data_IF_422972933058
#
_entry.id   IF_422972933058
#
_cell.length_a   1.000
_cell.length_b   1.000
_cell.length_c   1.000
_cell.angle_alpha   90.00
_cell.angle_beta   90.00
_cell.angle_gamma   90.00
#
_symmetry.space_group_name_H-M   'P 1'
#
loop_
_entity.id
_entity.type
_entity.pdbx_description
1 polymer ?
#
# COMPACT_ATOMS: atom_id res chain seq x y z
N UNK A 1 6.85 13.10 -48.29
CA UNK A 1 5.69 12.53 -47.81
C UNK A 1 6.54 11.36 -46.99
N UNK A 2 5.63 11.81 -45.57
CA UNK A 2 5.75 10.75 -44.07
C UNK A 2 7.35 10.31 -43.64
N UNK A 3 7.38 11.08 -42.38
CA UNK A 3 7.67 9.92 -41.40
C UNK A 3 6.44 10.69 -39.80
N UNK A 4 6.01 9.83 -39.42
CA UNK A 4 5.43 9.85 -38.56
C UNK A 4 5.58 9.64 -37.24
N UNK A 5 5.17 10.80 -36.58
CA UNK A 5 5.63 10.73 -34.88
C UNK A 5 5.96 9.20 -34.18
N UNK A 6 6.70 9.39 -33.48
CA UNK A 6 6.67 8.37 -32.16
C UNK A 6 6.70 8.91 -30.30
N UNK A 7 6.08 9.67 -30.45
CA UNK A 7 5.75 10.30 -28.83
C UNK A 7 5.35 9.11 -27.83
N UNK A 8 6.64 8.36 -27.51
CA UNK A 8 6.62 8.23 -26.28
C UNK A 8 6.80 9.25 -25.16
N UNK A 9 5.59 9.17 -25.00
CA UNK A 9 5.63 10.34 -23.57
C UNK A 9 5.54 9.41 -22.55
N UNK A 10 6.07 8.93 -21.14
CA UNK A 10 5.93 8.27 -20.07
C UNK A 10 4.97 9.51 -19.53
N UNK A 11 3.43 9.51 -19.80
CA UNK A 11 2.51 9.90 -18.65
C UNK A 11 2.57 8.89 -17.52
N UNK A 12 2.72 9.51 -16.33
CA UNK A 12 2.07 9.29 -15.49
C UNK A 12 3.32 9.57 -14.08
N UNK A 13 2.65 11.12 -13.47
CA UNK A 13 2.70 11.56 -12.33
C UNK A 13 2.42 10.90 -11.36
N UNK A 14 2.86 9.50 -11.39
CA UNK A 14 2.10 8.16 -10.81
C UNK A 14 1.39 8.43 -9.60
N UNK A 15 0.19 8.45 -9.27
CA UNK A 15 -1.09 8.35 -8.23
C UNK A 15 -0.24 6.46 -7.24
N UNK A 16 0.90 6.95 -6.68
CA UNK A 16 1.41 5.70 -6.22
C UNK A 16 0.75 4.79 -5.59
N UNK A 17 0.26 3.56 -6.68
CA UNK A 17 -0.29 2.44 -6.06
C UNK A 17 -0.19 2.02 -4.78
N UNK A 18 -1.37 2.24 -3.51
CA UNK A 18 -0.61 1.78 -2.38
C UNK A 18 -1.60 0.12 -2.66
N UNK A 19 -0.49 -0.63 -2.29
CA UNK A 19 -0.83 -1.81 -2.44
C UNK A 19 -0.62 -2.31 -0.96
N UNK A 20 -1.94 -3.59 -0.58
CA UNK A 20 -2.06 -3.63 1.06
C UNK A 20 -2.10 -5.22 0.59
N UNK A 21 -1.02 -6.42 1.22
CA UNK A 21 -1.08 -7.69 1.37
C UNK A 21 -1.58 -7.97 2.61
N UNK A 22 -2.59 -8.95 2.62
CA UNK A 22 -3.27 -9.49 3.63
C UNK A 22 -3.94 -10.78 3.74
N UNK A 23 -4.23 -11.75 4.48
CA UNK A 23 -4.93 -12.51 4.50
C UNK A 23 -5.91 -12.92 6.02
N UNK A 24 -7.23 -13.71 5.32
CA UNK A 24 -8.10 -13.91 6.55
C UNK A 24 -7.55 -14.37 7.96
N UNK A 25 -8.76 -13.15 8.53
CA UNK A 25 -8.67 -13.81 10.26
C UNK A 25 -7.45 -12.60 10.69
N UNK A 26 -6.69 -11.98 10.08
CA UNK A 26 -5.81 -11.13 10.55
C UNK A 26 -6.02 -9.36 11.25
N UNK A 27 -6.31 -9.91 12.33
CA UNK A 27 -6.78 -8.20 13.16
C UNK A 27 -5.25 -6.97 12.91
N UNK A 28 -4.25 -7.29 12.56
CA UNK A 28 -3.49 -6.34 12.31
C UNK A 28 -3.89 -5.51 10.66
N UNK A 29 -4.40 -6.32 9.78
CA UNK A 29 -4.72 -5.79 8.53
C UNK A 29 -5.52 -5.18 8.47
N UNK A 30 -6.97 -5.97 9.53
CA UNK A 30 -8.37 -5.27 9.12
C UNK A 30 -8.16 -3.46 9.84
N UNK A 31 -7.10 -3.59 11.00
CA UNK A 31 -6.82 -2.27 11.55
C UNK A 31 -5.99 -1.27 10.80
N UNK A 32 -5.22 -1.39 9.75
CA UNK A 32 -4.57 -1.17 8.92
C UNK A 32 -5.45 -0.41 7.80
N UNK A 33 -6.30 -1.31 7.07
CA UNK A 33 -6.96 -1.06 5.88
C UNK A 33 -8.05 -0.26 6.47
N UNK A 34 -8.77 -0.47 7.76
CA UNK A 34 -9.63 0.43 7.86
C UNK A 34 -9.19 1.87 7.71
N UNK A 35 -7.73 2.15 8.64
CA UNK A 35 -7.53 3.22 8.83
C UNK A 35 -6.86 3.86 7.46
N UNK A 36 -6.47 2.75 6.51
CA UNK A 36 -6.21 3.88 5.06
C UNK A 36 -7.35 4.18 4.19
N UNK A 37 -8.50 2.70 4.15
CA UNK A 37 -9.80 3.81 3.59
C UNK A 37 -10.38 4.49 4.14
N UNK A 38 -10.46 5.45 5.40
CA UNK A 38 -10.81 6.25 6.24
C UNK A 38 -9.96 7.92 5.35
N UNK A 39 -9.00 7.34 5.19
CA UNK A 39 -8.14 8.98 4.52
C UNK A 39 -7.83 8.97 3.37
N UNK A 40 -9.11 8.49 2.05
CA UNK A 40 -9.12 8.87 0.92
C UNK A 40 -8.36 8.24 -0.04
N UNK A 41 -7.30 7.14 0.31
CA UNK A 41 -6.38 6.74 -0.58
C UNK A 41 -6.82 5.48 -1.57
N UNK A 42 -6.71 5.13 -2.52
CA UNK A 42 -6.54 4.56 -3.55
C UNK A 42 -6.34 3.44 -2.88
N UNK A 43 -6.72 1.76 -2.46
CA UNK A 43 -5.87 0.98 -1.95
C UNK A 43 -6.32 -0.10 -3.19
N UNK A 44 -5.09 -1.10 -3.30
CA UNK A 44 -5.37 -2.35 -3.86
C UNK A 44 -4.94 -3.58 -2.88
N UNK A 45 -5.94 -4.07 -2.64
CA UNK A 45 -6.17 -5.39 -1.28
C UNK A 45 -5.17 -6.91 -1.56
N UNK A 46 -4.80 -7.32 -1.26
CA UNK A 46 -4.49 -8.19 -2.02
C UNK A 46 -4.36 -9.41 -1.05
N UNK A 47 -5.35 -10.63 -1.29
CA UNK A 47 -5.31 -12.15 -0.09
C UNK A 47 -4.21 -12.76 -0.42
N UNK A 48 -2.86 -12.73 0.01
CA UNK A 48 -2.05 -13.60 -0.32
C UNK A 48 -2.13 -15.41 0.03
N UNK A 49 -3.10 -15.66 0.20
CA UNK A 49 -3.72 -17.26 0.47
C UNK A 49 -4.48 -17.79 -0.97
N UNK A 50 -4.90 -16.48 -1.74
CA UNK A 50 -5.80 -16.64 -2.79
C UNK A 50 -4.70 -16.94 -4.09
N UNK A 51 -2.91 -15.72 -4.05
CA UNK A 51 -2.39 -15.92 -4.71
C UNK A 51 -1.01 -15.80 -4.24
N UNK A 52 -0.41 -17.16 -5.35
CA UNK A 52 0.88 -17.38 -4.24
C UNK A 52 1.81 -16.56 -5.21
N UNK A 53 2.12 -15.72 -5.77
CA UNK A 53 3.07 -14.62 -6.61
C UNK A 53 2.33 -13.72 -5.64
N UNK A 54 1.57 -13.30 -4.98
CA UNK A 54 1.58 -12.37 -3.69
C UNK A 54 2.29 -12.50 -2.62
N UNK A 55 2.29 -13.71 -2.27
CA UNK A 55 2.69 -14.74 -0.96
C UNK A 55 3.87 -14.68 -1.06
N UNK A 56 4.91 -15.30 -2.83
CA UNK A 56 6.11 -14.78 -2.83
C UNK A 56 6.64 -13.48 -2.43
N UNK A 57 6.12 -12.27 -3.54
CA UNK A 57 6.20 -11.33 -3.00
C UNK A 57 6.45 -10.29 -1.82
N UNK A 58 5.21 -11.28 -0.57
CA UNK A 58 5.65 -10.86 0.48
C UNK A 58 6.96 -11.71 1.31
N UNK A 59 7.18 -12.69 0.85
CA UNK A 59 8.17 -13.22 1.48
C UNK A 59 9.31 -12.75 0.70
N UNK A 60 9.69 -12.04 -0.33
CA UNK A 60 10.59 -11.22 -0.54
C UNK A 60 11.41 -10.36 0.11
N UNK A 61 10.61 -9.69 0.88
CA UNK A 61 10.80 -8.55 1.64
C UNK A 61 10.52 -8.30 3.56
N UNK A 62 9.77 -9.57 3.66
CA UNK A 62 9.49 -10.19 5.19
C UNK A 62 10.73 -11.59 5.17
N UNK A 63 11.89 -10.89 4.91
CA UNK A 63 13.58 -12.64 5.18
C UNK A 63 12.69 -13.75 5.05
N UNK A 64 11.40 -13.96 4.40
CA UNK A 64 10.91 -15.55 3.86
C UNK A 64 10.38 -15.40 4.35
N UNK A 65 9.71 -14.68 5.17
CA UNK A 65 8.11 -15.15 5.72
C UNK A 65 7.08 -14.37 5.02
N UNK A 66 5.62 -14.70 5.33
CA UNK A 66 4.33 -14.25 4.83
C UNK A 66 3.80 -13.53 6.06
N UNK A 67 4.47 -12.50 6.52
CA UNK A 67 3.90 -11.46 7.61
C UNK A 67 3.12 -10.47 6.75
N UNK A 68 1.97 -10.49 7.54
CA UNK A 68 1.09 -9.37 6.84
C UNK A 68 0.37 -8.82 8.36
N UNK A 69 0.19 -7.20 7.93
CA UNK A 69 0.03 -6.52 6.92
C UNK A 69 1.20 -6.17 6.28
N UNK A 70 1.64 -6.45 4.53
CA UNK A 70 2.57 -5.61 4.31
C UNK A 70 2.31 -4.73 3.06
N UNK A 71 2.90 -3.60 2.91
CA UNK A 71 2.23 -2.69 2.21
C UNK A 71 3.27 -2.32 1.04
N UNK A 72 2.52 -2.26 -0.22
CA UNK A 72 4.09 -1.54 -1.21
C UNK A 72 3.23 -0.55 -1.72
N UNK A 73 4.22 0.22 -1.92
CA UNK A 73 4.28 1.88 -2.59
C UNK A 73 5.25 2.38 -3.56
N UNK A 74 4.68 2.34 -4.91
CA UNK A 74 5.89 2.01 -5.99
C UNK A 74 7.03 0.62 -5.27
N UNK A 75 7.92 1.08 -5.29
CA UNK A 75 9.42 0.17 -5.02
C UNK A 75 9.56 -0.07 -3.88
N UNK A 76 8.73 0.81 -2.93
CA UNK A 76 9.27 0.75 -1.31
C UNK A 76 8.31 0.04 -0.83
N UNK A 77 8.76 -0.67 0.01
CA UNK A 77 8.20 -2.02 0.88
C UNK A 77 8.25 -1.89 2.55
N UNK A 78 6.69 -1.88 3.17
CA UNK A 78 6.89 -1.71 4.80
C UNK A 78 5.88 -3.13 5.32
N UNK A 79 6.62 -3.79 6.30
CA UNK A 79 6.04 -5.07 6.61
C UNK A 79 5.78 -4.83 8.19
N UNK A 80 4.30 -4.99 8.38
CA UNK A 80 3.74 -4.69 9.79
C UNK A 80 3.86 -3.39 9.84
N UNK A 81 3.29 -2.39 9.19
CA UNK A 81 3.41 -1.12 9.53
C UNK A 81 2.26 -0.49 10.23
N UNK A 82 2.39 0.45 10.82
CA UNK A 82 1.15 1.21 11.50
C UNK A 82 0.40 2.03 10.48
N UNK A 83 -0.53 2.53 10.74
CA UNK A 83 -1.60 3.38 9.56
C UNK A 83 -0.14 4.68 9.33
N UNK A 84 0.43 5.30 10.74
CA UNK A 84 1.17 6.59 10.89
C UNK A 84 2.15 6.33 9.81
N UNK A 85 3.03 5.23 10.04
CA UNK A 85 4.11 4.58 8.90
C UNK A 85 3.75 5.16 7.23
N UNK A 86 2.67 4.13 7.26
CA UNK A 86 2.30 4.13 5.73
C UNK A 86 1.74 5.71 5.43
N UNK A 87 1.22 6.46 5.75
CA UNK A 87 0.73 7.83 5.85
C UNK A 87 2.00 9.02 5.76
N UNK A 88 3.12 8.50 6.63
CA UNK A 88 4.71 9.24 6.73
C UNK A 88 5.06 9.25 5.11
N UNK A 89 5.33 7.80 4.76
CA UNK A 89 5.67 7.23 3.76
C UNK A 89 5.40 7.82 2.49
N UNK A 90 4.09 7.59 2.12
CA UNK A 90 3.49 8.64 0.84
C UNK A 90 3.45 9.85 1.20
N UNK A 91 3.54 10.77 2.25
CA UNK A 91 3.52 12.08 2.51
C UNK A 91 2.09 12.70 2.46
N UNK A 92 1.12 11.78 3.07
CA UNK A 92 -0.51 11.86 2.93
C UNK A 92 -0.35 12.39 4.40
N UNK A 93 -1.18 13.69 4.29
CA UNK A 93 -1.99 13.98 5.64
C UNK A 93 -3.56 13.88 5.68
N UNK A 94 -3.96 12.60 6.27
CA UNK A 94 -5.36 12.14 6.70
C UNK A 94 -6.00 13.14 6.96
N UNK A 95 -7.18 13.59 6.92
CA UNK A 95 -8.34 13.87 7.49
C UNK A 95 -8.26 14.89 8.49
N UNK A 96 -8.21 15.81 9.38
CA UNK A 96 -7.75 15.99 11.03
C UNK A 96 -8.82 15.37 11.80
N UNK A 97 -10.32 14.92 11.26
CA UNK A 97 -10.65 13.88 12.33
C UNK A 97 -10.47 12.35 12.69
N UNK A 98 -9.12 12.30 11.58
CA UNK A 98 -8.37 10.83 11.98
C UNK A 98 -7.36 11.11 12.45
N UNK A 99 -6.94 12.44 12.31
CA UNK A 99 -5.32 12.83 12.94
C UNK A 99 -5.48 12.73 14.27
N UNK A 100 -6.55 13.33 15.31
CA UNK A 100 -7.15 13.48 16.45
C UNK A 100 -6.97 12.26 17.32
N UNK A 101 -7.82 11.46 16.69
CA UNK A 101 -7.90 10.07 16.79
C UNK A 101 -6.38 9.66 16.91
N UNK A 102 -5.50 9.28 16.10
CA UNK A 102 -4.39 8.84 15.90
C UNK A 102 -3.07 9.59 16.84
N UNK A 103 -3.75 11.34 17.40
CA UNK A 103 -2.71 11.58 18.20
C UNK A 103 -2.61 11.65 19.78
N UNK A 104 -4.22 11.57 19.84
CA UNK A 104 -4.78 11.52 21.03
C UNK A 104 -4.44 10.25 22.27
N UNK A 105 -2.96 10.01 22.26
CA UNK A 105 -3.07 8.92 23.41
C UNK A 105 -1.87 8.59 24.08
#
# INVERSE_FOLDING_TARGET
MADSQASTSPQSSDRQAIEVYWRPGCPFCRRLMRALRGSGLTLREVNIWEDAEAAARVRSVADGNETVPTVFIGDRALVNPSSRQVFAAIGHQPPPRLWDRLRGR
#
